data_IF_465589718788
#
_entry.id   IF_465589718788
#
_cell.length_a   1.000
_cell.length_b   1.000
_cell.length_c   1.000
_cell.angle_alpha   90.00
_cell.angle_beta   90.00
_cell.angle_gamma   90.00
#
_symmetry.space_group_name_H-M   'P 1'
#
loop_
_entity.id
_entity.type
_entity.pdbx_description
1 polymer ?
#
# COMPACT_ATOMS: atom_id res chain seq x y z
N UNK A 1 11.55 17.10 2.32
CA UNK A 1 12.31 16.07 2.84
C UNK A 1 13.54 15.51 3.19
N UNK A 2 14.55 15.11 4.18
CA UNK A 2 15.57 14.90 3.86
C UNK A 2 15.22 12.95 3.85
N UNK A 3 16.45 12.81 4.11
CA UNK A 3 16.62 11.00 3.57
C UNK A 3 15.91 10.67 4.70
N UNK A 4 15.78 10.82 6.12
CA UNK A 4 15.16 10.01 7.37
C UNK A 4 13.69 10.01 6.90
N UNK A 5 13.18 11.21 6.39
CA UNK A 5 11.73 11.78 6.30
C UNK A 5 11.06 10.64 5.10
N UNK A 6 12.09 11.05 4.14
CA UNK A 6 11.33 9.94 2.91
C UNK A 6 11.89 8.71 3.61
N UNK A 7 12.51 7.52 4.05
CA UNK A 7 12.54 6.58 4.67
C UNK A 7 11.14 6.15 5.70
N UNK A 8 11.50 7.09 6.27
CA UNK A 8 10.02 6.96 7.45
C UNK A 8 8.78 6.67 6.88
N UNK A 9 8.79 7.59 5.62
CA UNK A 9 7.43 7.66 4.49
C UNK A 9 7.04 6.80 4.05
N UNK A 10 8.05 6.05 3.59
CA UNK A 10 7.72 4.58 2.78
C UNK A 10 7.79 3.62 3.90
N UNK A 11 8.46 3.51 4.88
CA UNK A 11 8.12 2.39 5.69
C UNK A 11 6.29 2.77 6.55
N UNK A 12 6.08 4.03 6.32
CA UNK A 12 4.77 3.92 6.98
C UNK A 12 3.48 3.99 5.64
N UNK A 13 3.80 4.42 4.72
CA UNK A 13 3.26 3.94 3.83
C UNK A 13 2.94 1.92 3.45
N UNK A 14 4.16 1.61 3.34
CA UNK A 14 4.24 0.40 2.72
C UNK A 14 4.20 -0.86 3.64
N UNK A 15 5.06 -0.60 5.09
CA UNK A 15 4.55 -1.61 5.87
C UNK A 15 3.42 -2.11 6.56
N UNK A 16 2.88 -2.77 6.63
CA UNK A 16 1.62 -2.85 7.25
C UNK A 16 1.63 -3.75 8.17
N UNK A 17 1.41 -3.66 9.52
CA UNK A 17 0.95 -5.20 10.39
C UNK A 17 0.26 -6.53 10.01
N UNK A 18 -0.82 -5.93 9.47
CA UNK A 18 -2.16 -6.23 9.07
C UNK A 18 -1.61 -7.78 7.85
N UNK A 19 -0.31 -6.82 6.86
CA UNK A 19 -0.06 -7.86 6.13
C UNK A 19 0.76 -9.22 6.74
N UNK A 20 1.80 -8.89 7.89
CA UNK A 20 2.21 -10.05 8.73
C UNK A 20 0.91 -10.90 9.05
N UNK A 21 -0.10 -10.44 9.71
CA UNK A 21 -1.17 -11.28 10.72
C UNK A 21 -1.65 -11.61 9.52
N UNK A 22 -1.95 -11.52 8.19
CA UNK A 22 -2.81 -11.83 6.72
C UNK A 22 -1.91 -13.10 6.62
N UNK A 23 -0.10 -13.02 6.64
CA UNK A 23 0.40 -13.79 6.02
C UNK A 23 0.33 -14.54 7.42
N UNK A 24 0.60 -14.80 8.37
CA UNK A 24 0.39 -15.84 9.57
C UNK A 24 -1.03 -16.64 9.66
N UNK A 25 -1.96 -15.96 9.24
CA UNK A 25 -3.08 -16.77 8.94
C UNK A 25 -3.25 -17.69 7.92
N UNK A 26 -2.54 -17.80 7.25
CA UNK A 26 -2.10 -18.64 6.09
C UNK A 26 -0.76 -19.51 5.95
N UNK A 27 -0.32 -19.01 7.27
CA UNK A 27 0.58 -20.27 7.50
C UNK A 27 2.35 -20.20 7.33
N UNK A 28 2.83 -21.20 7.39
CA UNK A 28 4.33 -21.20 7.45
C UNK A 28 4.53 -21.35 5.96
N UNK A 29 4.19 -21.52 4.68
CA UNK A 29 4.35 -21.63 3.32
C UNK A 29 4.02 -19.91 2.88
N UNK A 30 3.61 -18.93 3.68
CA UNK A 30 3.64 -17.69 3.35
C UNK A 30 4.84 -17.25 3.62
N UNK A 31 5.94 -17.65 4.27
CA UNK A 31 7.51 -17.39 4.29
C UNK A 31 8.00 -17.58 3.23
N UNK A 32 7.79 -18.54 2.49
CA UNK A 32 8.44 -18.87 1.23
C UNK A 32 7.81 -17.94 0.07
N UNK A 33 6.43 -17.84 0.29
CA UNK A 33 5.76 -16.21 -0.83
C UNK A 33 6.01 -15.10 -0.51
N UNK A 34 6.16 -14.88 0.59
CA UNK A 34 7.40 -13.29 1.00
C UNK A 34 8.52 -13.73 0.30
N UNK A 35 9.45 -14.34 0.37
CA UNK A 35 11.18 -14.01 -0.20
C UNK A 35 10.53 -14.65 -1.62
N UNK A 36 9.88 -15.07 -2.47
CA UNK A 36 9.52 -15.12 -3.95
C UNK A 36 9.00 -13.91 -4.04
N UNK A 37 8.12 -13.37 -3.24
CA UNK A 37 7.55 -12.04 -4.05
C UNK A 37 8.96 -10.80 -3.66
N UNK A 38 9.71 -10.21 -2.29
CA UNK A 38 10.94 -9.93 -2.47
C UNK A 38 11.89 -9.98 -3.51
N UNK A 39 12.11 -10.95 -4.07
CA UNK A 39 12.99 -11.62 -5.45
C UNK A 39 12.63 -10.95 -6.41
N UNK A 40 11.19 -11.48 -6.84
CA UNK A 40 11.05 -11.74 -8.21
C UNK A 40 9.93 -10.36 -8.54
N UNK A 41 9.33 -9.70 -7.28
CA UNK A 41 8.47 -8.14 -7.98
C UNK A 41 9.13 -7.13 -7.05
N UNK A 42 9.73 -7.41 -5.56
CA UNK A 42 9.66 -6.42 -4.40
C UNK A 42 11.19 -5.60 -5.49
N UNK A 43 12.45 -6.59 -5.74
CA UNK A 43 13.77 -5.75 -5.60
C UNK A 43 13.84 -5.51 -7.50
N UNK A 44 13.16 -6.24 -8.28
CA UNK A 44 12.67 -5.36 -9.20
C UNK A 44 12.29 -4.14 -9.28
N UNK A 45 10.78 -4.21 -8.67
CA UNK A 45 10.38 -2.79 -8.64
C UNK A 45 10.89 -1.49 -8.35
N UNK A 46 11.83 -1.94 -7.03
CA UNK A 46 12.74 -1.02 -6.43
C UNK A 46 13.28 -0.49 -7.40
N UNK A 47 14.22 -1.07 -8.45
CA UNK A 47 15.10 -1.23 -9.46
C UNK A 47 14.68 -0.13 -10.31
N UNK A 48 13.66 -0.58 -10.70
CA UNK A 48 12.40 0.09 -11.30
C UNK A 48 12.03 1.61 -11.33
N UNK A 49 11.28 1.63 -10.06
CA UNK A 49 11.34 2.95 -9.52
C UNK A 49 12.74 3.79 -9.18
N UNK A 50 13.66 3.23 -9.23
CA UNK A 50 15.07 4.14 -8.61
C UNK A 50 15.27 4.35 -10.08
N UNK A 51 15.43 4.08 -11.16
CA UNK A 51 15.70 4.07 -12.34
C UNK A 51 14.79 5.37 -12.94
N UNK A 52 13.72 5.09 -13.19
CA UNK A 52 12.47 5.76 -13.81
C UNK A 52 12.55 7.48 -12.83
N UNK A 53 12.50 7.23 -11.54
CA UNK A 53 12.61 8.65 -10.31
C UNK A 53 13.71 9.24 -10.73
N UNK A 54 14.94 8.49 -10.72
CA UNK A 54 16.17 9.32 -11.26
C UNK A 54 16.18 10.07 -12.66
N UNK A 55 15.35 9.52 -13.34
CA UNK A 55 15.60 9.92 -15.11
C UNK A 55 14.50 11.42 -15.12
N UNK A 56 13.36 10.60 -14.51
CA UNK A 56 11.99 11.52 -14.57
C UNK A 56 11.72 12.27 -13.40
N UNK A 57 12.27 13.16 -12.68
CA UNK A 57 12.12 13.36 -11.44
C UNK A 57 10.98 14.42 -11.46
N UNK A 58 9.74 14.37 -12.36
CA UNK A 58 8.83 15.31 -12.43
C UNK A 58 8.12 15.35 -11.15
N UNK A 59 6.96 16.08 -10.55
CA UNK A 59 5.98 15.54 -9.90
C UNK A 59 4.83 14.51 -10.39
N UNK A 60 3.84 13.73 -10.09
CA UNK A 60 3.09 13.02 -10.47
C UNK A 60 3.59 11.37 -10.44
N UNK A 61 4.79 11.21 -10.28
CA UNK A 61 5.46 10.34 -10.40
C UNK A 61 5.58 8.20 -11.19
N UNK A 62 4.04 7.90 -11.12
CA UNK A 62 3.62 6.72 -12.31
C UNK A 62 2.48 7.47 -13.34
N UNK A 63 2.34 8.29 -13.10
CA UNK A 63 1.39 9.02 -14.05
C UNK A 63 2.26 9.62 -15.24
N UNK A 64 3.65 10.30 -14.68
CA UNK A 64 4.57 10.77 -15.89
C UNK A 64 5.08 9.90 -16.46
N UNK A 65 6.06 8.65 -15.83
CA UNK A 65 6.41 7.65 -16.56
C UNK A 65 5.82 6.78 -17.38
N UNK A 66 4.32 7.13 -17.38
CA UNK A 66 3.60 6.34 -18.60
C UNK A 66 3.05 7.16 -19.56
N UNK A 67 2.80 8.16 -19.73
CA UNK A 67 2.95 9.54 -20.17
C UNK A 67 4.26 9.25 -20.78
N UNK A 68 5.37 10.08 -20.52
CA UNK A 68 6.67 9.79 -21.13
C UNK A 68 7.23 8.69 -22.11
N UNK A 69 6.43 7.26 -21.93
CA UNK A 69 6.40 6.40 -22.50
C UNK A 69 5.80 5.84 -23.46
N UNK A 70 4.54 6.33 -22.98
CA UNK A 70 3.02 5.74 -24.31
C UNK A 70 2.41 6.79 -24.72
N UNK A 71 2.54 7.90 -23.66
CA UNK A 71 1.67 9.29 -24.66
C UNK A 71 0.82 9.64 -23.30
N UNK A 72 -0.19 10.69 -23.66
CA UNK A 72 -1.37 11.35 -22.84
C UNK A 72 -2.35 10.40 -22.31
N UNK A 73 -2.81 9.84 -23.06
CA UNK A 73 -3.70 8.72 -22.77
C UNK A 73 -3.33 7.51 -21.77
N UNK A 74 -2.27 6.80 -22.27
CA UNK A 74 -1.47 5.71 -21.25
C UNK A 74 -1.25 6.71 -19.95
N UNK A 75 -0.63 7.79 -19.77
CA UNK A 75 -0.18 8.28 -18.60
C UNK A 75 -1.62 8.60 -17.70
N UNK A 76 -2.64 9.39 -18.57
CA UNK A 76 -4.37 9.57 -17.30
C UNK A 76 -4.54 8.14 -17.12
N UNK A 77 -4.71 7.26 -18.19
CA UNK A 77 -4.93 6.22 -17.40
C UNK A 77 -3.84 5.53 -16.52
N UNK A 78 -2.80 5.32 -16.36
CA UNK A 78 -1.70 4.95 -15.38
C UNK A 78 -2.60 5.99 -13.86
N UNK A 79 -2.38 7.25 -14.46
CA UNK A 79 -2.59 8.22 -12.86
C UNK A 79 -4.05 8.29 -12.68
N UNK A 80 -5.12 7.81 -13.29
CA UNK A 80 -6.38 7.89 -12.82
C UNK A 80 -6.52 6.54 -12.40
N UNK A 81 -6.10 5.63 -12.64
CA UNK A 81 -6.10 4.16 -11.70
C UNK A 81 -5.42 4.08 -10.48
N UNK A 82 -4.07 4.80 -10.94
CA UNK A 82 -3.32 5.35 -9.59
C UNK A 82 -4.18 5.99 -8.67
N UNK A 83 -4.67 6.94 -8.77
CA UNK A 83 -5.92 7.50 -7.82
C UNK A 83 -6.95 6.66 -7.50
N UNK A 84 -7.60 6.35 -7.68
CA UNK A 84 -9.01 6.06 -7.73
C UNK A 84 -8.76 4.41 -6.79
N UNK A 85 -7.99 3.79 -7.06
CA UNK A 85 -7.61 2.65 -6.16
C UNK A 85 -7.79 3.02 -4.31
N UNK A 86 -7.52 4.42 -4.23
CA UNK A 86 -7.38 4.55 -2.93
C UNK A 86 -8.79 4.94 -2.55
N UNK A 87 -10.15 4.82 -3.49
CA UNK A 87 -11.02 5.51 -3.13
C UNK A 87 -11.63 3.90 -2.45
N UNK A 88 -11.01 2.95 -2.83
CA UNK A 88 -11.35 1.58 -2.18
C UNK A 88 -9.96 1.04 -1.06
N UNK A 89 -9.65 1.31 -1.20
CA UNK A 89 -8.24 1.14 -0.57
C UNK A 89 -7.95 1.56 1.05
N UNK A 90 -8.60 2.98 0.96
CA UNK A 90 -8.65 3.65 2.35
C UNK A 90 -9.34 3.24 3.41
N UNK A 91 -10.93 2.75 2.65
CA UNK A 91 -12.16 2.11 3.69
C UNK A 91 -11.07 1.04 4.24
N UNK A 92 -10.99 -0.03 3.44
CA UNK A 92 -10.02 -1.17 4.14
C UNK A 92 -9.29 -0.55 5.08
N UNK A 93 -8.11 0.14 4.89
CA UNK A 93 -6.93 0.27 5.98
C UNK A 93 -7.53 1.22 7.23
N UNK A 94 -8.42 1.89 6.69
CA UNK A 94 -9.13 2.57 8.34
C UNK A 94 -10.08 1.43 9.22
N UNK A 95 -11.06 0.80 8.16
CA UNK A 95 -11.27 -0.79 8.89
C UNK A 95 -10.14 -1.64 9.87
N UNK A 96 -8.83 -1.80 9.29
CA UNK A 96 -8.55 -2.24 10.20
C UNK A 96 -7.58 -1.63 10.75
N UNK A 97 -7.68 -0.43 10.75
CA UNK A 97 -6.76 0.36 11.89
C UNK A 97 -7.48 0.56 13.09
N UNK A 98 -8.87 1.01 13.01
CA UNK A 98 -10.26 1.19 13.86
C UNK A 98 -10.08 -0.52 14.48
N UNK A 99 -9.92 -1.86 13.98
CA UNK A 99 -10.10 -2.78 14.18
C UNK A 99 -8.95 -2.99 15.34
N UNK A 100 -7.81 -2.92 14.73
CA UNK A 100 -6.59 -2.71 16.04
C UNK A 100 -6.61 -1.45 17.03
N UNK A 101 -6.72 -0.63 16.74
CA UNK A 101 -6.99 1.01 17.76
C UNK A 101 -8.00 0.38 19.15
N UNK A 102 -8.93 -0.80 18.86
CA UNK A 102 -9.97 -1.36 20.06
C UNK A 102 -9.10 -1.78 21.20
N UNK A 103 -7.90 -2.89 20.88
CA UNK A 103 -6.97 -3.31 21.73
C UNK A 103 -6.18 -2.03 22.56
N UNK A 104 -6.22 -1.10 22.41
CA UNK A 104 -5.59 -0.08 23.38
C UNK A 104 -6.64 -0.11 24.65
N UNK A 105 -7.47 -0.44 24.28
CA UNK A 105 -8.42 -1.27 26.07
C UNK A 105 -8.41 -2.34 26.33
N UNK A 106 -6.85 -3.24 26.16
CA UNK A 106 -6.55 -4.30 26.60
C UNK A 106 -7.80 -5.68 25.56
N UNK A 107 -7.92 -6.54 26.94
CA UNK A 107 -8.51 -7.83 26.55
C UNK A 107 -10.17 -7.20 25.88
N UNK A 108 -10.79 -6.32 26.69
CA UNK A 108 -12.01 -5.79 26.46
C UNK A 108 -12.12 -5.51 24.82
N UNK A 109 -11.25 -4.90 24.12
CA UNK A 109 -10.56 -4.89 22.87
C UNK A 109 -11.22 -5.22 22.04
N UNK A 110 -11.01 -7.29 21.86
CA UNK A 110 -11.56 -8.09 21.26
C UNK A 110 -12.96 -7.78 20.68
N UNK A 111 -13.68 -7.56 22.22
CA UNK A 111 -15.74 -7.42 21.42
C UNK A 111 -15.75 -5.78 20.47
N UNK A 112 -14.84 -4.76 20.73
CA UNK A 112 -14.87 -3.81 19.91
C UNK A 112 -14.28 -3.38 18.67
N UNK A 113 -13.33 -4.61 18.51
CA UNK A 113 -12.73 -4.83 17.06
C UNK A 113 -13.81 -5.71 15.93
N UNK A 114 -15.05 -5.98 16.59
CA UNK A 114 -16.26 -6.55 16.20
C UNK A 114 -16.84 -6.11 15.44
N UNK A 115 -17.29 -5.02 16.50
CA UNK A 115 -18.13 -3.82 16.87
C UNK A 115 -18.49 -3.20 15.39
N UNK A 116 -19.56 -2.70 14.80
CA UNK A 116 -20.05 -2.17 13.66
C UNK A 116 -19.72 -0.52 13.77
N UNK A 117 -20.19 -0.33 14.65
CA UNK A 117 -20.56 0.82 15.07
C UNK A 117 -19.11 1.59 16.11
N UNK A 118 -18.69 1.47 16.59
CA UNK A 118 -17.03 1.42 16.77
C UNK A 118 -16.20 1.64 15.87
N UNK A 119 -16.29 0.51 14.69
CA UNK A 119 -15.33 0.52 13.53
C UNK A 119 -15.10 1.84 12.73
N UNK A 120 -16.62 2.08 12.26
CA UNK A 120 -17.41 3.00 11.84
C UNK A 120 -16.76 4.59 12.30
N UNK A 121 -17.10 4.50 13.46
CA UNK A 121 -16.58 6.17 14.38
C UNK A 121 -15.54 6.08 13.70
N UNK A 122 -14.49 4.93 14.35
CA UNK A 122 -12.80 5.50 14.48
C UNK A 122 -12.23 5.65 12.93
N UNK A 123 -12.70 4.92 12.09
CA UNK A 123 -12.55 4.85 10.40
C UNK A 123 -12.76 6.38 10.43
N UNK A 124 -14.05 6.99 10.12
CA UNK A 124 -14.53 8.33 10.56
C UNK A 124 -13.76 9.06 10.99
N UNK A 125 -13.45 9.14 12.07
CA UNK A 125 -12.17 10.23 12.08
C UNK A 125 -10.99 10.25 11.81
N UNK A 126 -9.99 9.19 11.83
CA UNK A 126 -9.02 8.72 11.57
C UNK A 126 -9.15 9.58 10.14
N UNK A 127 -9.73 9.47 9.07
CA UNK A 127 -10.00 9.95 7.98
C UNK A 127 -9.74 11.08 7.76
N UNK A 128 -10.76 11.89 8.53
CA UNK A 128 -11.17 13.31 9.08
C UNK A 128 -9.78 13.89 9.63
N UNK A 129 -8.84 13.06 10.40
CA UNK A 129 -8.02 13.65 11.20
C UNK A 129 -6.92 13.93 9.99
N UNK A 130 -6.48 12.63 9.39
CA UNK A 130 -5.68 12.35 8.21
C UNK A 130 -5.61 13.77 7.12
N UNK A 131 -7.01 13.76 6.66
CA UNK A 131 -7.73 14.62 5.51
C UNK A 131 -6.82 16.27 5.98
N UNK A 132 -7.22 16.86 7.25
CA UNK A 132 -7.33 17.63 7.91
C UNK A 132 -5.70 17.88 7.85
N UNK A 133 -4.60 17.15 8.65
CA UNK A 133 -3.42 17.74 8.79
C UNK A 133 -2.58 17.72 7.42
N UNK A 134 -3.10 16.87 6.07
CA UNK A 134 -2.65 16.92 4.48
C UNK A 134 -3.49 18.25 3.92
N UNK A 135 -4.44 19.28 4.48
CA UNK A 135 -4.74 20.16 3.87
C UNK A 135 -3.96 21.59 4.90
N UNK A 136 -3.70 21.26 6.04
CA UNK A 136 -2.34 22.40 6.42
C UNK A 136 -0.97 22.04 5.64
N UNK A 137 -0.85 20.98 5.13
CA UNK A 137 0.21 20.80 4.50
C UNK A 137 1.65 20.25 5.08
N UNK A 138 2.76 19.68 4.33
CA UNK A 138 3.52 19.02 5.16
C UNK A 138 4.75 19.18 6.03
N UNK A 139 4.80 20.65 6.37
CA UNK A 139 5.02 21.25 7.69
C UNK A 139 4.58 20.68 8.76
N UNK A 140 3.51 20.36 8.54
CA UNK A 140 2.45 19.55 9.66
C UNK A 140 2.91 18.44 9.37
N UNK A 141 2.30 17.70 8.50
CA UNK A 141 1.82 16.46 7.86
C UNK A 141 2.81 15.44 7.92
N UNK A 142 4.22 15.90 7.93
CA UNK A 142 5.53 15.25 7.76
C UNK A 142 5.90 14.72 9.11
N UNK A 143 5.50 15.12 10.92
CA UNK A 143 5.19 14.87 12.20
C UNK A 143 4.93 13.56 11.98
N UNK A 144 3.03 13.13 11.15
CA UNK A 144 2.47 12.57 11.63
C UNK A 144 3.18 11.15 10.90
N UNK A 145 3.45 11.26 9.54
CA UNK A 145 4.28 10.53 8.57
C UNK A 145 5.46 9.58 9.30
N UNK A 146 6.20 10.72 9.64
CA UNK A 146 7.40 10.16 10.37
C UNK A 146 7.03 9.43 11.91
N UNK A 147 6.24 10.01 12.81
CA UNK A 147 5.64 9.00 13.87
C UNK A 147 5.16 7.41 13.25
N UNK A 148 4.18 7.53 12.36
CA UNK A 148 3.60 6.90 11.65
C UNK A 148 4.82 5.68 10.93
N UNK A 149 5.35 6.16 10.43
CA UNK A 149 6.72 5.14 10.45
C UNK A 149 7.82 4.65 11.72
N UNK A 150 7.73 5.23 12.45
CA UNK A 150 8.12 4.77 13.77
C UNK A 150 6.79 3.93 14.68
N UNK A 151 6.40 4.23 14.85
CA UNK A 151 4.76 4.02 15.09
C UNK A 151 4.67 2.30 14.45
N UNK A 152 4.50 2.16 12.94
CA UNK A 152 4.85 0.96 12.46
C UNK A 152 5.58 -0.23 12.54
N UNK A 153 7.15 0.18 12.70
CA UNK A 153 7.99 -0.53 12.89
C UNK A 153 8.75 -0.64 13.97
N UNK A 154 8.06 0.31 15.16
CA UNK A 154 8.73 -0.56 16.70
C UNK A 154 7.73 -1.84 17.05
N UNK A 155 6.48 -1.66 16.73
CA UNK A 155 5.47 -2.78 17.32
C UNK A 155 5.41 -4.05 16.90
N UNK A 156 6.40 -4.00 15.59
CA UNK A 156 7.22 -5.38 14.52
C UNK A 156 8.26 -5.63 15.45
N UNK A 157 9.28 -4.82 15.57
CA UNK A 157 10.30 -5.18 16.42
C UNK A 157 9.99 -5.51 18.00
N UNK A 158 8.90 -5.25 18.33
CA UNK A 158 8.29 -5.64 19.29
C UNK A 158 7.95 -7.35 19.72
N UNK A 159 6.89 -6.94 18.62
CA UNK A 159 6.43 -9.00 18.14
C UNK A 159 7.74 -9.51 18.08
N UNK A 160 8.95 -8.97 17.26
CA UNK A 160 10.14 -10.29 17.43
C UNK A 160 10.67 -10.27 18.51
N UNK A 161 10.67 -9.52 19.29
CA UNK A 161 11.43 -9.19 20.41
C UNK A 161 10.95 -10.25 21.80
N UNK A 162 9.17 -10.02 21.79
CA UNK A 162 8.77 -11.22 22.23
C UNK A 162 8.86 -12.73 21.81
N UNK A 163 8.52 -12.72 20.69
CA UNK A 163 8.42 -13.97 20.09
C UNK A 163 10.21 -14.70 20.18
N UNK A 164 11.35 -14.04 19.96
CA UNK A 164 12.29 -14.54 20.47
C UNK A 164 12.33 -14.84 22.05
N UNK A 165 11.92 -14.02 22.87
CA UNK A 165 12.72 -14.44 24.59
C UNK A 165 11.10 -15.45 25.17
N UNK A 166 9.94 -15.55 24.28
CA UNK A 166 8.92 -16.79 24.50
C UNK A 166 9.70 -17.83 23.80
N UNK A 167 10.62 -17.92 22.78
CA UNK A 167 10.63 -18.99 22.11
C UNK A 167 12.15 -19.80 23.08
N UNK A 168 12.78 -19.11 23.78
CA UNK A 168 14.20 -19.27 24.53
C UNK A 168 13.60 -20.11 25.97
N UNK A 169 12.50 -19.60 25.85
CA UNK A 169 11.12 -20.04 27.58
C UNK A 169 10.41 -21.41 27.47
N UNK A 170 9.77 -21.25 25.98
CA UNK A 170 8.88 -22.34 25.70
C UNK A 170 8.99 -23.42 24.71
N UNK A 171 9.86 -22.36 23.63
CA UNK A 171 9.72 -23.07 21.87
C UNK A 171 8.97 -22.25 21.29
N UNK A 172 8.85 -22.87 20.58
CA UNK A 172 8.00 -21.99 19.46
C UNK A 172 6.28 -22.88 19.20
N UNK A 173 5.41 -22.32 19.10
CA UNK A 173 3.99 -22.73 19.09
C UNK A 173 3.62 -22.86 17.35
N UNK A 174 4.69 -23.06 16.40
CA UNK A 174 4.47 -23.83 15.28
C UNK A 174 5.66 -24.21 14.62
N UNK A 175 5.79 -25.65 13.99
CA UNK A 175 7.66 -25.90 14.04
C UNK A 175 7.58 -25.94 12.18
N UNK A 176 8.80 -25.13 12.22
CA UNK A 176 9.15 -25.05 10.54
C UNK A 176 10.24 -25.77 10.15
N UNK A 177 9.61 -26.66 9.55
CA UNK A 177 10.36 -27.33 8.37
C UNK A 177 10.16 -27.04 6.81
N UNK A 178 11.39 -27.63 6.28
CA UNK A 178 11.35 -27.08 5.09
C UNK A 178 10.14 -27.42 3.89
N UNK A 179 9.52 -28.56 4.27
CA UNK A 179 8.16 -29.32 3.97
C UNK A 179 7.09 -28.35 3.99
N UNK A 180 6.57 -27.80 5.70
CA UNK A 180 5.69 -27.27 5.48
C UNK A 180 5.70 -25.36 5.00
N UNK A 181 7.12 -24.87 5.20
CA UNK A 181 7.06 -24.09 4.27
C UNK A 181 7.11 -23.58 2.78
N UNK A 182 7.15 -24.92 2.17
CA UNK A 182 7.08 -24.98 0.59
C UNK A 182 5.71 -24.47 0.46
N UNK A 183 6.03 -23.64 -0.46
CA UNK A 183 4.30 -23.14 -1.19
C UNK A 183 3.40 -24.10 -1.89
N UNK A 184 2.34 -24.06 -0.76
CA UNK A 184 1.10 -25.39 -1.41
C UNK A 184 0.39 -24.59 -3.04
N UNK A 185 0.04 -25.23 -3.80
CA UNK A 185 -0.31 -25.21 -5.02
C UNK A 185 -2.29 -25.06 -4.48
N UNK A 186 -2.71 -24.72 -4.04
CA UNK A 186 -4.19 -24.63 -3.74
C UNK A 186 -4.61 -23.07 -3.86
N UNK A 187 -5.84 -22.96 -4.24
CA UNK A 187 -6.64 -21.57 -4.67
C UNK A 187 -6.25 -20.75 -3.50
N UNK A 188 -6.40 -20.63 -2.11
CA UNK A 188 -6.34 -20.07 -1.06
C UNK A 188 -4.63 -19.47 -1.12
N UNK A 189 -3.54 -20.05 -1.17
CA UNK A 189 -2.20 -19.78 -1.53
C UNK A 189 -2.06 -18.90 -2.78
N UNK A 190 -2.87 -19.53 -3.97
CA UNK A 190 -2.66 -18.38 -5.14
C UNK A 190 -3.29 -16.81 -5.05
N UNK A 191 -4.54 -17.13 -4.73
CA UNK A 191 -5.17 -15.88 -4.11
C UNK A 191 -4.15 -14.53 -3.18
N UNK A 192 -3.53 -15.38 -2.22
CA UNK A 192 -2.75 -15.09 -1.51
C UNK A 192 -1.60 -14.53 -1.66
N UNK A 193 -1.40 -14.84 -2.98
CA UNK A 193 -0.45 -14.38 -3.62
C UNK A 193 -0.53 -12.57 -3.83
N UNK A 194 -1.68 -12.26 -4.47
CA UNK A 194 -1.25 -11.06 -5.03
C UNK A 194 -1.53 -10.21 -3.77
N UNK A 195 -2.10 -10.22 -2.78
CA UNK A 195 -1.81 -9.49 -0.98
C UNK A 195 -0.42 -9.40 -0.97
N UNK A 196 0.21 -10.30 -1.15
CA UNK A 196 1.33 -10.30 -0.94
C UNK A 196 2.70 -9.79 -1.58
N UNK A 197 2.04 -9.58 -2.99
CA UNK A 197 2.79 -9.09 -4.40
C UNK A 197 2.34 -7.13 -3.73
N UNK A 198 0.94 -7.07 -3.63
CA UNK A 198 0.58 -5.56 -3.02
C UNK A 198 1.24 -5.30 -1.90
N UNK A 199 1.44 -5.93 -0.86
CA UNK A 199 1.82 -5.62 0.45
C UNK A 199 3.29 -5.07 0.34
N UNK A 200 4.35 -5.54 -0.88
CA UNK A 200 5.21 -4.83 -1.16
C UNK A 200 5.45 -3.82 -2.46
N UNK A 201 4.22 -2.91 -2.28
CA UNK A 201 4.04 -2.04 -3.01
C UNK A 201 3.72 -1.16 -2.17
N UNK A 202 4.03 0.33 -3.14
CA UNK A 202 4.19 1.78 -2.43
C UNK A 202 5.41 2.98 -2.59
N UNK A 203 6.64 2.21 -2.89
CA UNK A 203 7.61 2.81 -2.68
C UNK A 203 7.94 4.19 -3.90
N UNK A 204 6.85 3.33 -4.74
CA UNK A 204 6.96 4.77 -6.05
C UNK A 204 6.05 6.24 -5.58
N UNK A 205 5.60 5.84 -4.49
CA UNK A 205 4.68 7.00 -3.92
C UNK A 205 5.07 8.24 -3.56
N UNK A 206 6.45 8.04 -3.22
CA UNK A 206 7.59 9.23 -2.65
C UNK A 206 7.46 10.10 -3.92
N UNK A 207 7.77 9.45 -5.22
CA UNK A 207 8.27 9.82 -6.45
C UNK A 207 7.19 11.29 -7.07
N UNK A 208 5.77 10.86 -6.50
CA UNK A 208 4.92 11.80 -6.79
C UNK A 208 4.99 13.08 -6.38
N UNK A 209 6.13 13.42 -5.08
CA UNK A 209 6.58 14.46 -4.13
C UNK A 209 7.73 14.46 -4.09
N UNK A 210 8.59 14.37 -5.27
CA UNK A 210 9.91 14.65 -5.53
C UNK A 210 10.29 15.77 -5.55
N UNK A 211 9.83 16.61 -5.81
CA UNK A 211 9.41 18.36 -5.48
C UNK A 211 9.97 18.47 -4.33
N UNK A 212 9.16 17.99 -3.39
CA UNK A 212 9.12 18.58 -1.74
C UNK A 212 10.32 16.99 -1.10
N UNK A 213 11.33 16.64 -2.03
CA UNK A 213 12.63 16.45 -1.41
C UNK A 213 13.71 16.58 -1.68
N UNK A 214 14.78 17.23 -0.93
CA UNK A 214 16.11 17.75 -0.66
C UNK A 214 16.79 17.11 -1.69
N UNK A 215 17.53 17.11 -2.65
CA UNK A 215 18.24 16.27 -3.71
C UNK A 215 17.51 15.12 -4.15
N UNK A 216 16.28 15.22 -4.75
CA UNK A 216 15.53 14.10 -4.90
C UNK A 216 16.55 12.72 -5.55
N UNK A 217 17.51 12.94 -7.05
CA UNK A 217 18.28 12.44 -7.32
C UNK A 217 19.25 11.18 -6.80
N UNK A 218 19.07 12.04 -5.46
CA UNK A 218 20.27 11.36 -4.34
C UNK A 218 19.54 10.69 -3.37
N UNK A 219 18.34 11.01 -2.97
CA UNK A 219 17.63 10.67 -1.55
C UNK A 219 17.20 9.85 -1.81
N UNK A 220 15.84 10.16 -2.89
CA UNK A 220 15.42 9.34 -3.12
C UNK A 220 15.57 7.61 -3.75
N UNK A 221 16.63 7.52 -4.56
CA UNK A 221 17.07 5.76 -4.40
C UNK A 221 17.62 5.30 -2.90
N UNK A 222 18.18 6.36 -2.53
CA UNK A 222 19.15 6.00 -0.99
C UNK A 222 17.86 5.13 -0.12
N UNK A 223 17.04 6.38 -0.41
CA UNK A 223 15.88 5.53 1.05
C UNK A 223 15.16 4.79 0.55
N UNK A 224 14.43 4.57 -0.60
CA UNK A 224 13.57 3.66 -1.61
C UNK A 224 14.70 2.09 -0.84
N UNK A 225 15.59 1.96 -1.71
CA UNK A 225 16.89 0.60 -1.13
C UNK A 225 16.86 0.03 0.40
N UNK A 226 17.24 1.13 1.48
CA UNK A 226 16.90 1.35 2.99
C UNK A 226 15.75 0.74 3.23
N UNK A 227 14.40 1.10 2.83
CA UNK A 227 13.26 0.98 3.27
C UNK A 227 12.98 -0.13 2.61
N UNK A 228 13.21 -0.33 1.40
CA UNK A 228 12.98 -1.55 0.61
C UNK A 228 13.70 -3.10 1.88
N UNK A 229 14.71 -2.63 2.17
CA UNK A 229 15.29 -3.84 2.71
C UNK A 229 14.83 -4.33 4.25
N UNK A 230 14.72 -2.82 4.89
CA UNK A 230 13.65 -3.06 6.30
C UNK A 230 12.09 -3.57 6.19
N UNK A 231 11.59 -3.35 5.02
CA UNK A 231 10.38 -3.94 5.07
C UNK A 231 10.04 -5.21 4.89
N UNK A 232 11.35 -5.68 3.67
CA UNK A 232 11.62 -6.81 3.25
C UNK A 232 11.81 -7.88 4.62
N UNK A 233 12.86 -7.52 5.15
CA UNK A 233 12.93 -8.20 6.12
C UNK A 233 11.95 -8.47 7.80
N UNK A 234 11.38 -7.60 7.56
CA UNK A 234 10.31 -6.92 8.67
C UNK A 234 9.05 -8.18 8.41
N UNK A 235 8.82 -8.45 7.34
CA UNK A 235 7.43 -9.33 6.52
C UNK A 235 8.15 -10.49 6.83
N UNK A 236 9.47 -10.91 6.53
CA UNK A 236 10.04 -12.42 6.72
C UNK A 236 9.94 -12.54 8.07
N UNK A 237 10.64 -12.04 8.67
CA UNK A 237 10.91 -12.20 10.20
C UNK A 237 9.55 -11.87 11.43
N UNK A 238 8.55 -10.94 10.68
CA UNK A 238 7.86 -10.94 11.71
C UNK A 238 6.59 -11.93 11.28
N UNK A 239 6.62 -12.53 9.85
CA UNK A 239 5.63 -13.92 10.00
C UNK A 239 6.43 -14.95 10.66
N UNK A 240 8.15 -15.48 10.51
CA UNK A 240 8.29 -16.50 11.59
C UNK A 240 7.94 -15.60 13.51
N UNK A 241 7.90 -14.52 13.74
CA UNK A 241 7.82 -14.44 14.87
C UNK A 241 5.74 -14.78 15.60
N UNK A 242 5.30 -14.11 14.19
CA UNK A 242 3.73 -14.22 14.90
C UNK A 242 3.49 -16.00 14.65
N UNK A 243 4.29 -17.31 14.03
CA UNK A 243 3.89 -18.05 13.76
C UNK A 243 4.51 -18.49 15.17
N UNK A 244 5.38 -18.09 15.67
CA UNK A 244 6.34 -18.89 16.84
C UNK A 244 5.63 -18.54 17.67
N UNK A 245 4.66 -17.73 17.97
CA UNK A 245 3.82 -17.07 19.10
C UNK A 245 2.50 -17.37 19.36
N UNK A 246 2.12 -17.74 18.33
CA UNK A 246 0.36 -18.82 17.82
C UNK A 246 0.16 -19.48 16.71
N UNK A 247 0.00 -20.71 17.02
CA UNK A 247 -0.49 -21.73 15.48
C UNK A 247 -1.11 -20.62 14.40
N UNK A 248 -1.13 -20.68 13.33
CA UNK A 248 -2.07 -19.93 11.97
C UNK A 248 -3.33 -20.24 12.25
N UNK A 249 -4.32 -21.17 12.66
CA UNK A 249 -5.84 -21.23 13.25
C UNK A 249 -6.10 -19.80 14.24
N UNK A 250 -5.25 -19.79 15.22
CA UNK A 250 -5.21 -19.28 16.19
C UNK A 250 -5.19 -17.15 15.67
N UNK A 251 -4.51 -17.02 13.93
CA UNK A 251 -3.87 -15.79 14.39
C UNK A 251 -5.06 -14.68 13.39
N UNK A 252 -6.00 -13.55 13.86
CA UNK A 252 -6.68 -13.06 12.88
C UNK A 252 -5.71 -12.26 12.11
N UNK A 253 -6.72 -12.64 10.74
CA UNK A 253 -5.75 -11.75 9.75
C UNK A 253 -5.98 -10.57 9.61
N UNK A 254 -6.66 -9.55 10.45
CA UNK A 254 -6.19 -8.16 10.74
C UNK A 254 -5.64 -7.65 11.90
N UNK A 255 -5.60 -8.17 12.74
CA UNK A 255 -5.25 -8.19 14.13
C UNK A 255 -4.33 -8.56 15.10
N UNK A 256 -3.84 -10.03 14.14
CA UNK A 256 -3.39 -11.04 15.38
C UNK A 256 -1.71 -10.51 15.54
N UNK A 257 -1.10 -9.55 14.97
CA UNK A 257 0.22 -9.00 15.24
C UNK A 257 -0.16 -9.03 16.95
N UNK A 258 -1.07 -7.97 17.08
CA UNK A 258 -1.88 -7.76 19.01
C UNK A 258 -1.91 -8.68 19.86
N UNK A 259 -2.40 -9.68 19.01
CA UNK A 259 -2.90 -10.65 19.64
C UNK A 259 -1.80 -11.53 20.47
N UNK A 260 -0.70 -11.63 19.27
CA UNK A 260 0.36 -12.48 19.27
C UNK A 260 1.51 -12.06 20.34
N UNK A 261 1.37 -10.51 20.39
CA UNK A 261 2.06 -9.75 21.06
C UNK A 261 1.33 -9.93 22.13
N UNK A 262 0.36 -9.51 22.94
CA UNK A 262 -0.71 -10.04 23.79
C UNK A 262 -0.55 -11.87 24.92
N UNK A 263 -0.46 -12.40 23.92
CA UNK A 263 -0.08 -13.85 24.22
C UNK A 263 1.26 -14.17 25.04
N UNK A 264 2.47 -13.51 24.14
CA UNK A 264 3.83 -13.47 24.18
C UNK A 264 3.97 -12.60 25.70
N UNK A 265 3.54 -11.88 26.04
CA UNK A 265 3.22 -10.53 26.95
C UNK A 265 3.20 -11.36 28.26
N UNK A 266 2.25 -11.83 28.02
CA UNK A 266 1.64 -13.04 29.86
C UNK A 266 2.74 -13.68 29.96
N UNK A 267 2.60 -14.62 28.76
CA UNK A 267 3.98 -15.72 29.16
C UNK A 267 5.47 -14.60 29.58
N UNK A 268 5.72 -13.32 28.61
CA UNK A 268 7.18 -12.48 29.83
C UNK A 268 6.59 -12.30 31.03
N UNK A 269 5.09 -12.08 31.38
CA UNK A 269 4.86 -11.36 33.02
C UNK A 269 5.35 -10.20 32.43
N UNK A 270 5.16 -9.27 31.12
CA UNK A 270 4.64 -7.73 30.91
C UNK A 270 3.78 -7.59 30.26
N UNK A 271 2.52 -7.17 31.31
CA UNK A 271 0.99 -7.28 30.58
C UNK A 271 0.99 -5.95 29.91
N UNK A 272 1.83 -4.83 29.86
CA UNK A 272 1.52 -3.97 29.16
C UNK A 272 2.09 -3.24 27.82
N UNK A 273 2.32 -4.72 27.10
CA UNK A 273 3.40 -4.55 25.49
C UNK A 273 1.83 -4.46 24.72
N UNK A 274 1.33 -5.66 24.98
CA UNK A 274 -0.08 -5.42 23.95
C UNK A 274 -0.25 -4.26 23.61
N UNK A 275 -0.99 -3.35 24.75
CA UNK A 275 -1.66 -1.91 24.82
C UNK A 275 -0.65 -0.97 24.41
N UNK A 276 0.88 -1.39 24.75
CA UNK A 276 1.62 -0.33 24.06
C UNK A 276 2.12 -0.24 22.65
N UNK A 277 1.84 -1.78 22.08
CA UNK A 277 1.73 -1.91 20.35
C UNK A 277 0.33 -1.65 19.49
N UNK A 278 -0.20 -1.82 20.14
CA UNK A 278 -1.82 -1.29 20.02
C UNK A 278 -1.95 0.47 19.71
N UNK A 279 -1.72 0.93 20.49
CA UNK A 279 -0.95 2.38 20.72
C UNK A 279 -0.46 3.09 19.24
N UNK A 280 0.95 2.30 19.64
CA UNK A 280 1.88 2.84 18.32
C UNK A 280 1.36 2.47 17.27
N UNK A 281 0.46 1.31 16.74
CA UNK A 281 0.23 0.66 15.48
C UNK A 281 -1.03 1.30 14.69
N UNK A 282 -1.69 2.16 15.78
CA UNK A 282 -2.58 3.14 15.98
C UNK A 282 -2.03 4.46 15.27
N UNK A 283 -1.02 4.95 15.40
CA UNK A 283 -0.70 6.31 15.18
C UNK A 283 0.40 5.78 14.26
N UNK A 284 0.68 4.72 13.87
CA UNK A 284 1.20 3.87 12.29
C UNK A 284 0.55 4.24 11.20
N UNK A 285 -0.64 3.27 11.88
CA UNK A 285 -1.87 3.49 10.15
C UNK A 285 -2.57 5.12 10.16
N UNK A 286 -2.05 5.63 11.16
CA UNK A 286 -2.69 7.14 10.89
C UNK A 286 -1.63 7.92 10.21
N UNK A 287 -0.25 7.60 10.24
CA UNK A 287 0.63 8.06 9.78
C UNK A 287 0.42 7.86 8.22
N UNK A 288 0.11 6.63 7.99
CA UNK A 288 0.40 5.27 6.80
C UNK A 288 -0.85 5.80 5.86
N UNK A 289 -1.84 6.67 6.28
CA UNK A 289 -3.10 6.86 5.85
C UNK A 289 -2.68 8.34 5.05
N UNK A 290 -1.70 9.09 6.08
CA UNK A 290 -1.67 10.78 6.14
C UNK A 290 -0.96 10.46 4.74
N UNK A 291 0.36 9.28 4.92
CA UNK A 291 1.34 9.30 3.85
C UNK A 291 1.19 8.97 2.17
N UNK A 292 -0.41 8.66 2.21
CA UNK A 292 -0.87 7.62 1.26
C UNK A 292 -1.51 9.12 0.78
N UNK A 293 -2.57 9.66 1.47
CA UNK A 293 -3.15 10.82 0.94
C UNK A 293 -2.05 11.98 0.66
N UNK A 294 -1.10 12.53 1.31
CA UNK A 294 0.07 13.33 1.02
C UNK A 294 0.68 12.83 -0.56
N UNK A 295 0.81 11.43 -0.76
CA UNK A 295 1.15 11.45 -2.09
C UNK A 295 0.73 11.52 -3.32
N UNK A 296 -0.76 10.35 -3.46
CA UNK A 296 -1.59 10.36 -4.51
C UNK A 296 -2.39 11.73 -4.77
N UNK A 297 -2.74 12.58 -3.91
CA UNK A 297 -3.41 13.63 -3.88
C UNK A 297 -2.69 15.04 -5.07
N UNK A 298 -1.23 14.56 -5.22
CA UNK A 298 -1.06 15.13 -6.49
C UNK A 298 -0.81 14.84 -7.59
N UNK A 299 -1.59 13.61 -7.74
CA UNK A 299 -1.42 12.73 -9.09
C UNK A 299 -2.86 13.68 -9.64
N UNK A 300 -3.76 13.93 -9.53
CA UNK A 300 -5.56 14.61 -10.28
C UNK A 300 -4.79 15.83 -9.75
N UNK A 301 -3.80 16.56 -9.28
CA UNK A 301 -3.53 18.09 -9.20
C UNK A 301 -2.60 18.00 -10.64
N UNK A 302 -1.62 16.85 -10.95
CA UNK A 302 -1.25 17.33 -11.72
C UNK A 302 -1.81 16.77 -13.51
N UNK A 303 -2.75 16.19 -13.03
CA UNK A 303 -3.56 15.36 -14.30
C UNK A 303 -4.82 17.13 -14.61
N UNK A 304 -5.06 17.49 -13.52
CA UNK A 304 -5.53 18.77 -13.62
C UNK A 304 -4.77 19.72 -14.18
N UNK A 305 -4.02 20.22 -13.94
CA UNK A 305 -2.83 20.96 -14.71
C UNK A 305 -3.19 20.87 -16.39
N UNK A 306 -2.73 19.33 -16.42
CA UNK A 306 -2.65 19.17 -17.74
C UNK A 306 -4.06 18.43 -18.48
N UNK A 307 -5.19 19.54 -18.22
CA UNK A 307 -6.69 19.84 -17.65
C UNK A 307 -7.28 18.72 -19.02
N UNK A 308 -6.82 17.62 -18.20
CA UNK A 308 -8.29 16.57 -18.36
C UNK A 308 -8.95 15.80 -17.51
N UNK A 309 -8.75 16.39 -15.85
CA UNK A 309 -9.47 16.22 -15.09
C UNK A 309 -10.26 18.08 -15.01
N UNK A 310 -11.38 18.08 -14.35
CA UNK A 310 -11.99 19.82 -14.00
C UNK A 310 -10.88 20.67 -13.34
N UNK A 311 -10.89 21.83 -14.07
CA UNK A 311 -9.96 23.17 -13.67
C UNK A 311 -9.40 22.94 -11.99
N UNK A 312 -10.87 22.70 -11.44
CA UNK A 312 -10.71 23.03 -10.08
C UNK A 312 -9.38 21.81 -9.37
N UNK A 313 -9.16 20.53 -10.20
CA UNK A 313 -8.43 19.24 -9.00
C UNK A 313 -6.93 20.25 -8.89
N UNK A 314 -6.84 21.59 -10.29
CA UNK A 314 -5.36 22.36 -10.83
C UNK A 314 -5.81 23.21 -9.58
N UNK A 315 -6.41 23.77 -8.30
CA UNK A 315 -6.41 24.45 -7.45
C UNK A 315 -5.35 24.31 -6.11
N UNK A 316 -4.81 24.91 -5.53
CA UNK A 316 -3.81 24.96 -4.87
C UNK A 316 -4.49 26.42 -3.40
N UNK A 317 -4.42 25.80 -2.10
CA UNK A 317 -4.86 26.11 -1.29
C UNK A 317 -4.22 27.62 -1.00
N UNK A 318 -4.53 28.40 -0.83
CA UNK A 318 -4.24 30.18 -0.50
C UNK A 318 -3.25 30.11 0.36
N UNK A 319 -3.44 30.07 2.03
CA UNK A 319 -2.59 29.33 2.76
C UNK A 319 -1.47 28.26 2.98
N UNK A 320 -2.07 27.19 2.86
CA UNK A 320 -1.39 25.95 2.90
C UNK A 320 -0.43 25.35 1.91
N UNK A 321 -0.69 25.84 0.61
CA UNK A 321 -0.09 25.46 -0.87
C UNK A 321 -0.48 23.96 -1.47
N UNK A 322 -1.28 23.28 -0.63
CA UNK A 322 -1.56 22.05 -1.07
C UNK A 322 -3.12 22.06 -1.87
N UNK A 323 -2.70 20.56 -2.61
CA UNK A 323 -4.13 20.12 -3.53
C UNK A 323 -5.54 19.89 -2.31
N UNK A 324 -5.89 20.68 -2.50
CA UNK A 324 -7.28 20.63 -1.09
C UNK A 324 -8.47 20.06 -1.82
N UNK A 325 -8.41 20.41 -3.00
CA UNK A 325 -9.57 20.22 -3.60
C UNK A 325 -9.41 18.20 -3.71
N UNK A 326 -8.22 18.01 -4.26
CA UNK A 326 -8.09 16.44 -5.11
C UNK A 326 -8.47 15.48 -3.32
N UNK A 327 -7.71 15.91 -2.17
CA UNK A 327 -7.72 15.86 -0.95
C UNK A 327 -9.36 15.51 -0.41
N UNK A 328 -10.12 16.58 -0.77
CA UNK A 328 -11.25 16.31 -0.36
C UNK A 328 -12.35 15.50 -1.10
N UNK A 329 -12.23 15.31 -2.48
CA UNK A 329 -12.83 14.29 -3.30
C UNK A 329 -12.32 13.00 -2.91
N UNK A 330 -11.22 12.94 -2.77
CA UNK A 330 -10.91 11.66 -2.37
C UNK A 330 -10.91 10.84 -1.07
N UNK A 331 -11.38 11.84 0.03
CA UNK A 331 -11.70 12.12 1.16
C UNK A 331 -13.07 11.52 1.48
N UNK A 332 -13.95 12.33 0.54
CA UNK A 332 -15.62 12.29 0.59
C UNK A 332 -15.92 10.83 0.07
N UNK A 333 -15.35 10.57 -1.39
CA UNK A 333 -15.46 9.09 -2.10
C UNK A 333 -14.84 8.12 -1.35
N UNK A 334 -13.98 7.67 -0.62
CA UNK A 334 -13.87 7.16 0.65
C UNK A 334 -14.63 6.70 1.76
N UNK A 335 -14.99 8.06 1.85
CA UNK A 335 -15.73 8.14 3.35
C UNK A 335 -17.36 7.19 2.48
N UNK A 336 -17.71 7.54 1.25
CA UNK A 336 -19.21 7.07 0.57
C UNK A 336 -18.90 5.38 0.40
N UNK A 337 -17.60 5.55 0.13
CA UNK A 337 -17.89 3.79 -0.15
C UNK A 337 -17.39 2.65 1.12
N UNK A 338 -16.93 3.71 2.47
CA UNK A 338 -16.94 3.43 3.48
C UNK A 338 -18.05 2.79 4.03
N UNK A 339 -19.14 3.77 4.38
CA UNK A 339 -20.67 3.75 4.30
C UNK A 339 -21.26 2.74 3.48
N UNK A 340 -21.36 2.37 2.63
CA UNK A 340 -21.70 1.66 1.64
C UNK A 340 -21.25 0.09 1.75
N UNK A 341 -20.15 -0.09 2.16
CA UNK A 341 -19.50 -1.26 2.66
C UNK A 341 -19.75 -1.82 3.69
N UNK A 342 -20.01 -1.02 4.47
CA UNK A 342 -21.22 -1.60 5.55
C UNK A 342 -22.28 -1.37 5.76
N UNK A 343 -23.09 -1.15 4.74
CA UNK A 343 -24.91 -1.60 4.79
C UNK A 343 -24.95 -2.70 3.82
N UNK A 344 -23.82 -3.21 2.86
CA UNK A 344 -24.70 -4.18 1.80
C UNK A 344 -23.53 -5.19 1.88
N UNK A 345 -22.64 -5.47 2.98
CA UNK A 345 -21.99 -7.00 3.24
C UNK A 345 -21.71 -7.80 4.79
N UNK A 346 -21.94 -8.98 4.29
CA UNK A 346 -22.54 -10.07 5.31
C UNK A 346 -21.59 -9.71 6.53
N UNK A 347 -20.71 -9.63 6.29
CA UNK A 347 -19.85 -9.60 7.60
C UNK A 347 -18.82 -8.28 7.35
N UNK A 348 -17.75 -8.09 8.09
CA UNK A 348 -16.77 -6.85 7.91
C UNK A 348 -15.46 -7.26 7.42
N UNK A 349 -15.20 -8.97 7.49
CA UNK A 349 -14.23 -9.38 6.59
C UNK A 349 -14.45 -9.68 5.31
N UNK A 350 -15.86 -9.68 4.69
CA UNK A 350 -16.32 -9.87 3.24
C UNK A 350 -15.75 -8.31 2.75
N UNK A 351 -16.21 -7.61 3.70
CA UNK A 351 -16.30 -5.97 2.80
C UNK A 351 -14.85 -5.61 2.89
N UNK A 352 -14.14 -6.03 3.97
CA UNK A 352 -12.35 -5.85 3.98
C UNK A 352 -11.89 -6.06 2.33
N UNK A 353 -12.19 -7.33 2.17
CA UNK A 353 -11.29 -8.61 1.27
C UNK A 353 -12.26 -8.26 0.04
N UNK A 354 -13.03 -7.85 -0.09
CA UNK A 354 -13.79 -7.18 -1.52
C UNK A 354 -12.91 -5.28 -2.01
N UNK A 355 -13.11 -4.95 -0.90
CA UNK A 355 -12.16 -3.49 -0.92
C UNK A 355 -10.90 -3.79 -1.04
N UNK A 356 -10.15 -4.61 -0.48
CA UNK A 356 -8.57 -5.12 -0.42
C UNK A 356 -8.52 -5.69 -2.21
N UNK A 357 -9.06 -6.50 -2.81
CA UNK A 357 -9.24 -6.80 -3.97
C UNK A 357 -9.21 -6.20 -5.47
N UNK A 358 -10.44 -5.38 -4.69
CA UNK A 358 -10.92 -4.19 -6.12
C UNK A 358 -9.58 -3.14 -6.25
N UNK A 359 -9.22 -2.86 -4.82
CA UNK A 359 -7.79 -1.48 -4.65
C UNK A 359 -6.56 -2.31 -5.45
N UNK A 360 -6.17 -3.56 -5.03
CA UNK A 360 -5.19 -3.93 -5.81
C UNK A 360 -5.33 -4.36 -7.50
N UNK A 361 -6.50 -4.68 -7.97
CA UNK A 361 -6.69 -4.81 -9.54
C UNK A 361 -6.37 -2.97 -10.35
N UNK A 362 -7.06 -2.14 -9.33
CA UNK A 362 -6.96 -0.90 -10.04
C UNK A 362 -5.31 -0.42 -9.56
N UNK A 363 -5.06 -0.71 -8.80
CA UNK A 363 -3.31 -0.58 -8.22
C UNK A 363 -2.39 -1.06 -9.34
N UNK A 364 -2.66 -1.83 -9.89
CA UNK A 364 -1.67 -3.27 -10.81
C UNK A 364 -1.72 -2.51 -12.33
N UNK A 365 -2.69 -2.03 -12.14
CA UNK A 365 -2.77 -1.54 -14.29
C UNK A 365 -1.64 0.01 -14.18
N UNK A 366 -1.19 0.76 -12.96
CA UNK A 366 0.07 2.02 -13.62
C UNK A 366 1.20 0.75 -13.05
N UNK A 367 1.19 0.26 -12.93
CA UNK A 367 2.50 -0.65 -12.57
C UNK A 367 2.95 -1.34 -13.64
N UNK A 368 1.70 -2.02 -14.24
CA UNK A 368 1.92 -2.76 -15.96
C UNK A 368 2.52 -1.52 -16.67
N UNK A 369 2.05 -0.43 -16.24
CA UNK A 369 2.62 0.70 -17.54
C UNK A 369 4.37 1.09 -16.77
N UNK A 370 4.12 1.07 -15.66
CA UNK A 370 5.88 1.08 -15.18
C UNK A 370 7.14 0.14 -15.68
N UNK A 371 6.60 -1.08 -15.35
CA UNK A 371 7.86 -2.07 -15.98
C UNK A 371 7.61 -2.19 -17.43
N UNK A 372 6.39 -2.11 -18.13
CA UNK A 372 6.68 -2.10 -19.40
C UNK A 372 7.29 -0.50 -20.26
N UNK A 373 6.62 0.59 -19.16
CA UNK A 373 7.75 1.85 -19.51
C UNK A 373 8.97 1.54 -19.53
N UNK A 374 9.55 1.02 -18.60
CA UNK A 374 11.57 0.94 -18.34
C UNK A 374 11.83 0.21 -19.39
N UNK A 375 10.79 -0.93 -20.06
CA UNK A 375 11.39 -1.68 -21.07
C UNK A 375 11.26 -0.54 -22.57
N UNK A 376 10.53 0.01 -22.77
CA UNK A 376 10.06 1.15 -23.66
C UNK A 376 11.06 2.12 -23.92
N UNK A 377 11.50 2.89 -22.80
CA UNK A 377 12.51 4.37 -22.34
C UNK A 377 13.83 3.47 -22.30
N UNK A 378 14.39 1.94 -22.28
CA UNK A 378 15.14 1.42 -22.21
C UNK A 378 16.63 2.26 -23.36
N UNK A 379 16.03 2.13 -24.87
CA UNK A 379 16.60 2.56 -26.00
C UNK A 379 16.73 4.06 -25.91
N UNK A 380 16.35 5.16 -24.77
CA UNK A 380 16.55 6.43 -25.48
C UNK A 380 18.02 7.09 -25.45
N UNK A 381 18.01 7.95 -25.89
CA UNK A 381 19.51 8.71 -25.50
C UNK A 381 19.84 9.41 -23.82
N UNK A 382 18.97 10.21 -23.85
CA UNK A 382 18.83 10.34 -22.29
C UNK A 382 19.49 9.56 -20.96
N UNK A 383 18.38 8.07 -21.08
CA UNK A 383 19.16 7.08 -20.53
C UNK A 383 20.87 6.63 -20.06
N UNK A 384 21.84 7.51 -21.07
CA UNK A 384 22.70 6.98 -20.91
C UNK A 384 23.80 8.56 -20.39
N UNK A 385 23.14 9.71 -21.37
CA UNK A 385 23.53 10.56 -21.25
C UNK A 385 23.61 11.53 -20.06
N UNK A 386 22.02 11.16 -19.22
CA UNK A 386 21.79 11.75 -17.84
C UNK A 386 22.70 11.14 -16.15
N UNK A 387 23.72 11.95 -16.27
CA UNK A 387 24.90 11.44 -15.32
C UNK A 387 24.40 11.30 -13.64
N UNK A 388 22.97 11.58 -13.49
CA UNK A 388 22.44 11.50 -12.40
C UNK A 388 21.33 9.67 -12.81
N UNK A 389 21.08 9.67 -13.52
CA UNK A 389 20.90 8.36 -13.91
C UNK A 389 21.47 7.14 -12.78
N UNK A 390 19.91 6.67 -11.89
CA UNK A 390 20.44 5.57 -11.35
C UNK A 390 20.13 4.12 -12.13
N UNK A 391 20.85 3.66 -12.89
CA UNK A 391 20.52 2.54 -13.67
C UNK A 391 20.06 1.33 -13.34
N UNK A 392 19.64 0.27 -13.92
CA UNK A 392 19.44 -0.92 -13.14
C UNK A 392 20.59 -1.85 -13.13
N UNK A 393 21.09 -2.58 -11.97
CA UNK A 393 22.25 -3.16 -12.55
C UNK A 393 21.90 -4.47 -13.00
N UNK A 394 23.48 -5.03 -14.17
CA UNK A 394 23.27 -5.85 -15.39
C UNK A 394 23.14 -5.22 -16.74
N UNK A 395 23.28 -3.67 -16.88
CA UNK A 395 22.78 -3.68 -17.95
C UNK A 395 21.61 -3.89 -18.61
N UNK A 396 21.61 -4.18 -19.68
CA UNK A 396 20.23 -4.20 -21.06
C UNK A 396 19.39 -5.59 -20.13
N UNK A 397 20.23 -6.84 -19.80
CA UNK A 397 19.53 -7.77 -19.31
C UNK A 397 19.02 -7.49 -17.62
N UNK A 398 19.33 -6.82 -16.99
CA UNK A 398 18.94 -6.58 -15.94
C UNK A 398 17.87 -5.82 -15.91
N UNK A 399 17.88 -5.25 -16.76
CA UNK A 399 16.65 -4.11 -16.92
C UNK A 399 15.40 -4.45 -18.05
N UNK A 400 15.75 -5.70 -18.62
CA UNK A 400 14.85 -6.30 -19.17
C UNK A 400 14.25 -7.87 -18.17
N UNK A 401 15.17 -8.44 -17.36
CA UNK A 401 14.89 -8.95 -16.13
C UNK A 401 13.86 -8.57 -15.33
N UNK A 402 14.37 -7.20 -14.75
CA UNK A 402 13.55 -6.34 -14.02
C UNK A 402 11.86 -6.10 -14.22
N UNK A 403 11.96 -5.98 -15.62
CA UNK A 403 10.42 -5.09 -16.37
C UNK A 403 10.21 -6.49 -16.62
N UNK A 404 10.30 -7.62 -16.96
CA UNK A 404 9.66 -8.61 -17.37
C UNK A 404 8.94 -9.08 -16.33
N UNK A 405 10.11 -9.53 -15.27
CA UNK A 405 9.81 -10.04 -14.30
C UNK A 405 8.38 -9.31 -13.25
N UNK A 406 8.70 -8.04 -12.84
CA UNK A 406 7.62 -7.34 -12.46
C UNK A 406 6.24 -6.99 -13.15
N UNK A 407 6.46 -6.93 -14.46
CA UNK A 407 5.18 -6.81 -15.37
C UNK A 407 4.47 -8.60 -15.48
N UNK A 408 5.22 -9.47 -14.84
CA UNK A 408 4.72 -10.70 -14.86
C UNK A 408 3.71 -11.22 -13.87
N UNK A 409 4.48 -10.78 -13.17
CA UNK A 409 4.08 -10.41 -11.15
C UNK A 409 2.90 -9.91 -11.08
N UNK A 410 2.43 -8.79 -11.82
CA UNK A 410 1.27 -7.54 -11.65
C UNK A 410 0.62 -8.25 -12.43
N UNK A 411 1.20 -8.93 -13.84
CA UNK A 411 -0.36 -9.13 -14.56
C UNK A 411 -0.68 -10.68 -13.83
N UNK A 412 -0.51 -11.16 -13.07
CA UNK A 412 -0.95 -12.91 -12.63
C UNK A 412 -1.81 -11.80 -11.65
N UNK A 413 -1.54 -11.18 -10.69
CA UNK A 413 -1.58 -10.61 -9.83
C UNK A 413 -2.81 -9.88 -9.97
N UNK A 414 -3.20 -9.71 -11.21
CA UNK A 414 -4.55 -8.92 -11.33
C UNK A 414 -5.48 -9.87 -11.73
N UNK A 415 -5.26 -11.10 -12.07
CA UNK A 415 -5.77 -12.36 -12.69
C UNK A 415 -6.29 -13.33 -11.43
N UNK A 416 -5.50 -13.19 -10.23
CA UNK A 416 -5.69 -13.82 -9.31
C UNK A 416 -6.43 -13.11 -8.44
N UNK A 417 -6.61 -11.68 -8.36
CA UNK A 417 -7.64 -10.97 -7.67
C UNK A 417 -8.83 -11.17 -8.16
N UNK A 418 -8.88 -11.72 -9.41
CA UNK A 418 -10.69 -11.50 -10.15
C UNK A 418 -10.84 -12.83 -9.35
N UNK A 419 -10.29 -14.00 -8.88
CA UNK A 419 -10.81 -15.35 -8.09
C UNK A 419 -11.27 -15.03 -7.05
N UNK A 420 -12.60 -15.34 -6.30
CA UNK A 420 -13.24 -15.60 -5.43
C UNK A 420 -12.62 -16.30 -4.34
N UNK A 421 -12.31 -15.57 -3.03
CA UNK A 421 -11.71 -16.47 -1.90
C UNK A 421 -12.70 -17.74 -1.82
N UNK A 422 -12.25 -18.84 -1.16
CA UNK A 422 -12.76 -20.03 -0.99
C UNK A 422 -14.49 -20.14 0.16
N UNK A 423 -13.95 -19.24 0.75
CA UNK A 423 -14.73 -19.09 1.93
C UNK A 423 -16.19 -18.50 1.91
N UNK A 424 -16.17 -18.09 0.51
CA UNK A 424 -17.39 -16.50 -0.29
C UNK A 424 -18.30 -17.03 -0.18
N UNK A 425 -19.69 -16.90 0.57
CA UNK A 425 -21.24 -17.69 0.55
C UNK A 425 -21.57 -17.25 -1.09
N UNK A 426 -21.27 -16.44 -1.55
CA UNK A 426 -22.21 -15.72 -3.07
C UNK A 426 -20.89 -15.26 -3.76
N UNK A 427 -20.38 -16.33 -4.38
CA UNK A 427 -19.17 -16.07 -5.48
C UNK A 427 -19.69 -15.15 -6.57
N UNK A 428 -20.63 -15.21 -7.17
CA UNK A 428 -21.29 -14.73 -8.23
C UNK A 428 -21.70 -13.36 -7.65
N UNK A 429 -21.93 -13.03 -6.63
CA UNK A 429 -22.05 -11.41 -6.37
C UNK A 429 -20.87 -10.90 -5.57
N UNK A 430 -20.01 -11.41 -5.45
CA UNK A 430 -18.55 -10.67 -5.32
C UNK A 430 -18.02 -10.31 -6.10
N UNK A 431 -17.74 -11.45 -7.12
CA UNK A 431 -16.74 -11.63 -8.47
C UNK A 431 -18.02 -9.66 -9.30
N UNK A 432 -19.39 -10.01 -9.18
CA UNK A 432 -19.93 -8.88 -9.82
C UNK A 432 -19.99 -7.62 -8.83
N UNK A 433 -19.43 -7.39 -8.03
CA UNK A 433 -19.36 -6.18 -7.27
C UNK A 433 -18.00 -5.93 -7.77
N UNK A 434 -17.10 -7.10 -7.45
CA UNK A 434 -15.98 -6.52 -7.83
C UNK A 434 -15.08 -6.07 -8.98
N UNK A 435 -15.93 -6.79 -9.99
CA UNK A 435 -15.72 -6.60 -10.98
C UNK A 435 -16.62 -4.96 -11.98
N UNK A 436 -17.86 -5.09 -11.20
CA UNK A 436 -18.12 -4.02 -11.64
C UNK A 436 -18.09 -2.85 -11.00
N UNK A 437 -17.63 -2.87 -10.30
CA UNK A 437 -16.90 -1.37 -9.31
C UNK A 437 -15.42 -1.09 -9.71
N UNK A 438 -14.67 -1.91 -10.35
CA UNK A 438 -13.46 -1.94 -10.88
C UNK A 438 -13.67 -0.93 -12.00
N UNK A 439 -14.31 -2.07 -13.06
CA UNK A 439 -14.73 -1.20 -14.61
C UNK A 439 -15.70 -0.12 -14.28
N UNK A 440 -16.87 0.41 -13.75
CA UNK A 440 -17.22 1.54 -13.56
C UNK A 440 -16.05 2.62 -12.89
N UNK A 441 -15.10 2.33 -12.30
CA UNK A 441 -14.20 3.32 -12.00
C UNK A 441 -13.14 3.58 -12.95
N UNK A 442 -13.05 2.67 -14.53
CA UNK A 442 -11.93 2.80 -15.65
C UNK A 442 -13.02 3.82 -16.09
N UNK A 443 -14.04 3.09 -16.87
CA UNK A 443 -15.01 3.42 -17.75
C UNK A 443 -15.38 5.15 -16.88
N UNK A 444 -15.72 5.79 -16.02
CA UNK A 444 -15.47 6.90 -15.61
C UNK A 444 -14.48 7.99 -15.74
N UNK A 445 -12.71 7.07 -15.31
CA UNK A 445 -11.95 7.98 -15.83
C UNK A 445 -11.38 7.59 -17.76
N UNK A 446 -12.04 7.51 -17.72
CA UNK A 446 -12.79 7.12 -19.62
C UNK A 446 -13.37 8.61 -19.87
N UNK A 447 -13.99 8.33 -19.67
CA UNK A 447 -15.38 9.39 -19.95
C UNK A 447 -14.52 10.85 -19.20
N UNK A 448 -14.21 10.59 -18.80
CA UNK A 448 -13.31 12.57 -17.79
C UNK A 448 -12.02 12.58 -19.05
N UNK A 449 -11.48 11.69 -19.22
CA UNK A 449 -10.49 11.80 -20.17
C UNK A 449 -11.14 12.26 -21.70
N UNK A 450 -11.86 11.52 -22.52
CA UNK A 450 -12.69 12.39 -23.39
C UNK A 450 -13.23 13.70 -23.81
N UNK A 451 -13.79 13.91 -22.59
CA UNK A 451 -14.38 15.32 -21.87
C UNK A 451 -13.10 16.17 -22.02
N UNK A 452 -11.88 15.65 -21.34
CA UNK A 452 -10.81 16.69 -21.05
C UNK A 452 -10.43 16.83 -22.18
N UNK A 453 -9.97 15.49 -23.28
CA UNK A 453 -9.45 15.89 -24.48
C UNK A 453 -10.24 16.93 -25.45
N UNK A 454 -11.21 16.89 -25.64
CA UNK A 454 -12.12 17.66 -26.43
C UNK A 454 -12.36 18.99 -25.56
N UNK A 455 -12.04 19.82 -24.29
CA UNK A 455 -11.86 20.45 -24.39
C UNK A 455 -10.71 21.37 -24.49
N UNK A 456 -9.86 19.97 -24.48
CA UNK A 456 -8.32 20.87 -25.11
C UNK A 456 -8.28 21.17 -26.75
N UNK A 457 -8.88 20.19 -27.35
CA UNK A 457 -8.71 20.59 -28.88
C UNK A 457 -9.85 21.77 -29.11
N UNK A 458 -10.60 21.97 -28.80
CA UNK A 458 -11.64 23.90 -28.56
C UNK A 458 -10.89 24.73 -28.06
N UNK A 459 -9.98 24.76 -26.80
CA UNK A 459 -9.36 25.82 -26.82
C UNK A 459 -8.12 26.38 -27.42
N UNK A 460 -7.61 24.87 -28.47
CA UNK A 460 -6.30 25.37 -29.63
C UNK A 460 -6.79 25.30 -31.04
N UNK A 461 -8.40 25.65 -31.19
CA UNK A 461 -9.16 26.20 -32.52
C UNK A 461 -9.82 27.62 -32.35
#
# INVERSE_FOLDING_TARGET
MGFWDVLLFNIATVLGPRWIAAAGHNGTSSISLWVIAALFFFVPGAFVINELSSRFPDEGGLYVWAKEAFGDFHGFVAGWTYWIYTVFYFPGLLLASASMSAYIVGEKGAALSQDQTFLLAVSLVLLVVAVFLNIIGLNVGKWLQNAGGVGTYLPLLMLVGVALLVYFRQGSATQFTWANMAPTWNWDTVNFWSQIAFAFTGLELVSAMSEEVRDPRRTLPRAVFAAGAMIAFMYIVGTFAILSLAPAADVDPKSGVFHAITLGSVVLKVGFLGILAALLVTVGNAGGVGSTVAGIARVPFVVGIDRYLPAAFGKIHPKWKTPYISILVQAGLSGAILLLSQIKSETVQAAYQMLIDAAIILYFIPFLYMFAGVLKLSGRKERTENPHAVLIPGGKAGLWLSGILGFVVVLIGIFVSLVPPGDSINKWSFELRLVGGTAVSILLGLVLYWRGARSKRDARA
#
